data_IF_597250235895
#
_entry.id   IF_597250235895
#
_cell.length_a   1.000
_cell.length_b   1.000
_cell.length_c   1.000
_cell.angle_alpha   90.00
_cell.angle_beta   90.00
_cell.angle_gamma   90.00
#
_symmetry.space_group_name_H-M   'P 1'
#
loop_
_entity.id
_entity.type
_entity.pdbx_description
1 polymer ?
#
# COMPACT_ATOMS: atom_id res chain seq x y z
N UNK A 1 -52.64 26.55 -24.01
CA UNK A 1 -52.98 26.17 -22.69
C UNK A 1 -52.85 24.81 -22.37
N UNK A 2 -52.11 24.10 -22.28
CA UNK A 2 -51.60 23.35 -21.19
C UNK A 2 -52.29 21.91 -20.77
N UNK A 3 -51.59 20.88 -20.36
CA UNK A 3 -50.49 20.06 -20.51
C UNK A 3 -50.66 18.62 -20.28
N UNK A 4 -49.96 17.78 -21.30
CA UNK A 4 -50.34 16.29 -21.31
C UNK A 4 -48.81 15.84 -20.68
N UNK A 5 -49.07 15.14 -19.56
CA UNK A 5 -48.52 14.40 -18.29
C UNK A 5 -48.33 13.31 -19.44
N UNK A 6 -46.62 13.03 -19.87
CA UNK A 6 -46.22 11.78 -20.55
C UNK A 6 -45.18 11.18 -19.09
N UNK A 7 -45.49 10.38 -18.19
CA UNK A 7 -44.60 9.60 -17.49
C UNK A 7 -43.80 8.76 -17.80
N UNK A 8 -42.60 9.23 -17.96
CA UNK A 8 -41.10 8.23 -18.35
C UNK A 8 -40.60 7.33 -17.39
N UNK A 9 -40.53 5.63 -17.36
CA UNK A 9 -40.61 5.02 -16.72
C UNK A 9 -38.42 5.13 -16.66
N UNK A 10 -37.41 5.25 -15.39
CA UNK A 10 -36.18 5.43 -15.69
C UNK A 10 -35.60 3.89 -15.86
N UNK A 11 -35.06 3.93 -17.34
CA UNK A 11 -34.08 2.43 -17.41
C UNK A 11 -32.38 2.57 -16.69
N UNK A 12 -32.49 1.73 -15.60
CA UNK A 12 -31.34 1.52 -14.98
C UNK A 12 -30.12 1.02 -16.38
N UNK A 13 -28.90 1.97 -16.64
CA UNK A 13 -27.94 1.60 -17.30
C UNK A 13 -27.31 0.54 -16.71
N UNK A 14 -26.73 -0.91 -16.80
CA UNK A 14 -25.65 -1.52 -16.54
C UNK A 14 -24.62 -0.93 -16.60
N UNK A 15 -23.71 -0.22 -15.75
CA UNK A 15 -22.28 0.13 -15.78
C UNK A 15 -21.46 -0.59 -15.99
N UNK A 16 -20.86 -1.49 -17.73
CA UNK A 16 -19.80 -2.10 -17.03
C UNK A 16 -18.43 -1.54 -16.87
N UNK A 17 -17.96 -2.00 -15.63
CA UNK A 17 -16.85 -1.30 -15.32
C UNK A 17 -15.55 -2.03 -16.38
N UNK A 18 -14.78 -1.70 -17.46
CA UNK A 18 -13.86 -2.27 -17.96
C UNK A 18 -12.45 -2.27 -17.15
N UNK A 19 -11.92 -3.61 -16.89
CA UNK A 19 -10.88 -3.69 -16.23
C UNK A 19 -9.64 -3.04 -16.85
N UNK A 20 -9.56 -2.78 -18.23
CA UNK A 20 -8.35 -2.38 -18.64
C UNK A 20 -7.89 -0.74 -18.80
N UNK A 21 -8.95 -0.09 -18.09
CA UNK A 21 -8.71 1.43 -18.20
C UNK A 21 -7.41 2.14 -17.37
N UNK A 22 -6.38 1.17 -16.95
CA UNK A 22 -5.29 1.44 -15.77
C UNK A 22 -3.95 1.38 -16.76
N UNK A 23 -4.11 0.69 -17.78
CA UNK A 23 -2.69 0.66 -18.95
C UNK A 23 -1.88 2.32 -19.22
N UNK A 24 -3.31 2.39 -19.97
CA UNK A 24 -2.99 4.02 -20.45
C UNK A 24 -2.07 4.78 -19.07
N UNK A 25 -2.07 5.09 -17.62
CA UNK A 25 -1.77 5.84 -16.77
C UNK A 25 -0.42 4.83 -16.02
N UNK A 26 -0.33 3.79 -16.32
CA UNK A 26 0.77 2.85 -16.29
C UNK A 26 2.21 3.15 -17.45
N UNK A 27 2.09 3.47 -18.66
CA UNK A 27 2.67 3.81 -19.79
C UNK A 27 3.10 5.62 -19.27
N UNK A 28 2.75 6.39 -18.87
CA UNK A 28 2.77 7.67 -18.79
C UNK A 28 3.77 7.73 -17.30
N UNK A 29 3.96 7.09 -16.42
CA UNK A 29 4.57 6.82 -14.94
C UNK A 29 6.10 6.08 -15.71
N UNK A 30 6.31 5.39 -16.01
CA UNK A 30 7.33 4.84 -17.38
C UNK A 30 8.02 5.95 -17.27
N UNK A 31 7.91 7.05 -17.83
CA UNK A 31 9.02 7.82 -18.57
C UNK A 31 9.31 8.92 -17.23
N UNK A 32 8.45 9.09 -15.76
CA UNK A 32 8.66 9.94 -14.95
C UNK A 32 9.30 8.99 -13.64
N UNK A 33 9.45 7.68 -13.67
CA UNK A 33 10.41 6.68 -12.60
C UNK A 33 11.81 6.69 -12.93
N UNK A 34 12.36 7.26 -13.85
CA UNK A 34 13.84 7.89 -14.36
C UNK A 34 14.63 8.42 -13.32
N UNK A 35 13.45 9.68 -13.54
CA UNK A 35 14.01 11.31 -13.03
C UNK A 35 13.85 11.03 -11.01
N UNK A 36 13.28 10.22 -10.49
CA UNK A 36 12.81 10.14 -9.27
C UNK A 36 13.84 9.40 -8.05
N UNK A 37 14.96 8.75 -8.86
CA UNK A 37 16.31 7.91 -8.46
C UNK A 37 16.79 8.44 -6.91
N UNK A 38 16.63 9.87 -6.35
CA UNK A 38 17.36 10.46 -5.50
C UNK A 38 16.76 10.98 -3.95
N UNK A 39 15.34 10.33 -4.16
CA UNK A 39 14.64 10.83 -2.78
C UNK A 39 13.37 9.92 -2.38
N UNK A 40 13.76 9.05 -1.96
CA UNK A 40 12.88 7.87 -0.80
C UNK A 40 11.70 7.13 -1.47
N UNK A 41 11.94 6.45 -2.21
CA UNK A 41 12.04 4.85 -2.74
C UNK A 41 9.99 5.26 -3.82
N UNK A 42 9.77 4.12 -4.11
CA UNK A 42 8.51 4.41 -5.14
C UNK A 42 7.55 3.76 -3.86
N UNK A 43 6.28 4.44 -3.74
CA UNK A 43 5.15 4.36 -2.88
C UNK A 43 4.23 4.12 -4.11
N UNK A 44 3.37 2.50 -3.99
CA UNK A 44 2.19 2.24 -4.51
C UNK A 44 1.10 2.37 -4.16
N UNK A 45 0.06 2.52 -4.03
CA UNK A 45 -1.25 2.38 -2.99
C UNK A 45 -2.49 2.18 -4.19
N UNK A 46 -3.20 1.07 -3.73
CA UNK A 46 -4.29 0.42 -4.50
C UNK A 46 -5.52 -0.02 -3.10
N UNK A 47 -6.43 0.32 -3.17
CA UNK A 47 -7.47 -0.21 -2.06
C UNK A 47 -8.84 1.23 -2.16
N UNK A 48 -10.00 0.40 -1.25
CA UNK A 48 -10.81 1.27 -0.72
C UNK A 48 -10.53 2.44 -0.03
N UNK A 49 -9.52 2.42 1.37
CA UNK A 49 -8.64 3.10 2.04
C UNK A 49 -6.94 2.79 2.19
N UNK A 50 -6.28 4.10 2.53
CA UNK A 50 -5.22 4.30 2.58
C UNK A 50 -4.37 3.92 4.29
N UNK A 51 -3.91 2.79 4.59
CA UNK A 51 -3.18 3.52 5.94
C UNK A 51 -2.04 4.21 6.16
N UNK A 52 -2.30 4.86 7.14
CA UNK A 52 -0.48 5.42 6.89
C UNK A 52 0.19 4.96 7.97
N UNK A 53 1.67 5.22 7.07
CA UNK A 53 2.79 3.97 7.49
C UNK A 53 4.08 5.12 8.02
N UNK A 54 4.53 5.15 8.94
CA UNK A 54 6.01 5.79 9.28
C UNK A 54 6.84 4.69 8.79
N UNK A 55 7.91 5.21 8.53
CA UNK A 55 9.18 4.37 8.09
C UNK A 55 10.40 5.29 8.79
N UNK A 56 11.11 4.32 9.66
CA UNK A 56 12.13 4.49 10.33
C UNK A 56 13.54 3.79 9.99
N UNK A 57 14.18 4.76 9.31
CA UNK A 57 16.05 3.90 8.80
C UNK A 57 16.52 4.16 10.29
N UNK A 58 16.69 2.68 10.45
CA UNK A 58 18.06 2.52 11.98
C UNK A 58 18.69 1.94 11.37
N UNK A 59 20.27 1.66 12.63
CA UNK A 59 21.13 1.52 12.27
C UNK A 59 21.32 -0.15 11.80
N UNK A 60 20.72 -1.03 12.18
CA UNK A 60 20.77 -2.57 12.16
C UNK A 60 19.92 -2.73 10.97
N UNK A 61 18.57 -1.71 10.39
CA UNK A 61 17.45 -2.05 10.15
C UNK A 61 16.62 -1.10 9.87
N UNK A 62 15.63 -1.06 8.80
CA UNK A 62 14.65 -0.11 8.78
C UNK A 62 13.24 -1.03 9.38
N UNK A 63 12.08 -0.01 9.82
CA UNK A 63 11.25 0.08 10.22
C UNK A 63 10.06 0.12 9.82
N UNK A 64 9.07 -0.46 9.36
CA UNK A 64 7.49 0.08 9.36
C UNK A 64 6.51 -0.03 10.00
N UNK A 65 5.83 1.30 10.46
CA UNK A 65 4.59 1.88 11.49
C UNK A 65 3.52 1.74 10.87
N UNK A 66 2.75 0.82 10.50
CA UNK A 66 1.03 1.05 9.85
C UNK A 66 0.00 0.96 10.43
N UNK A 67 -0.46 2.32 10.53
CA UNK A 67 -1.66 2.21 11.40
C UNK A 67 -3.34 2.13 11.20
N UNK A 68 -3.33 0.35 11.40
CA UNK A 68 -4.45 -0.61 11.14
C UNK A 68 -5.26 -0.68 12.09
N UNK A 69 -6.06 0.56 13.08
CA UNK A 69 -7.31 0.19 14.05
C UNK A 69 -8.38 -0.44 13.93
N UNK A 70 -8.46 -1.59 14.54
CA UNK A 70 -9.78 -2.01 14.53
C UNK A 70 -10.12 -3.41 13.63
N UNK A 71 -8.58 -3.43 13.32
CA UNK A 71 -8.38 -5.26 12.28
C UNK A 71 -7.35 -6.22 13.62
N UNK A 72 -7.92 -7.56 13.13
CA UNK A 72 -7.20 -8.52 13.77
C UNK A 72 -5.48 -8.67 12.98
N UNK A 73 -4.98 -9.59 14.01
CA UNK A 73 -3.62 -9.93 12.82
C UNK A 73 -3.39 -10.68 12.18
N UNK A 74 -4.58 -11.47 11.88
CA UNK A 74 -5.40 -12.58 10.59
C UNK A 74 -6.22 -11.66 9.28
N UNK A 75 -6.36 -10.56 9.39
CA UNK A 75 -6.56 -9.52 8.74
C UNK A 75 -5.99 -9.18 7.76
N UNK A 76 -4.59 -8.57 8.00
CA UNK A 76 -3.75 -8.32 7.90
C UNK A 76 -2.55 -9.38 7.17
N UNK A 77 -2.33 -9.26 5.87
CA UNK A 77 -1.05 -10.33 5.07
C UNK A 77 0.09 -9.40 4.58
N UNK A 78 1.27 -10.28 4.88
CA UNK A 78 2.26 -9.09 4.30
C UNK A 78 3.16 -9.89 3.94
N UNK A 79 3.47 -9.22 2.40
CA UNK A 79 4.66 -10.68 1.49
C UNK A 79 5.78 -9.27 1.13
N UNK A 80 6.62 -10.14 0.89
CA UNK A 80 7.91 -9.60 0.10
C UNK A 80 8.23 -10.50 -0.69
N UNK A 81 8.71 -9.91 -2.18
CA UNK A 81 8.96 -10.20 -3.47
C UNK A 81 10.06 -10.49 -3.75
N UNK A 82 10.56 -11.34 -5.08
CA UNK A 82 12.23 -11.13 -5.10
C UNK A 82 12.35 -9.72 -5.82
N UNK A 83 11.39 -9.52 -6.17
CA UNK A 83 12.33 -7.63 -6.86
C UNK A 83 11.82 -6.92 -5.75
N UNK A 84 12.16 -7.46 -4.39
CA UNK A 84 11.98 -6.51 -3.34
C UNK A 84 11.01 -5.59 -3.04
N UNK A 85 9.53 -6.03 -3.08
CA UNK A 85 8.56 -4.58 -2.91
C UNK A 85 8.19 -5.61 -1.65
N UNK A 86 8.02 -5.10 -0.33
CA UNK A 86 7.75 -5.54 0.30
C UNK A 86 5.61 -4.44 0.52
N UNK A 87 4.48 -5.82 0.47
CA UNK A 87 3.19 -5.41 0.93
C UNK A 87 2.86 -5.62 1.77
N UNK A 88 1.80 -4.57 2.37
CA UNK A 88 0.97 -4.68 3.29
C UNK A 88 -0.31 -4.94 2.72
N UNK A 89 -1.34 -5.96 3.19
CA UNK A 89 -2.67 -5.81 2.64
C UNK A 89 -3.53 -6.18 3.31
N UNK A 90 -4.96 -6.01 3.73
CA UNK A 90 -5.98 -6.62 4.39
C UNK A 90 -7.23 -5.76 4.17
N UNK A 91 -8.44 -6.21 4.60
CA UNK A 91 -9.52 -5.65 4.77
C UNK A 91 -9.67 -5.60 5.98
N UNK A 92 -11.06 -3.95 6.18
CA UNK A 92 -11.47 -3.43 6.97
C UNK A 92 -12.87 -3.89 6.47
N UNK A 93 -13.37 -4.42 7.47
CA UNK A 93 -14.82 -4.87 7.21
C UNK A 93 -15.73 -4.05 7.80
N UNK A 94 -17.40 -3.29 7.60
CA UNK A 94 -18.24 -2.61 8.21
C UNK A 94 -19.01 -4.02 8.64
N UNK A 95 -19.38 -3.89 9.88
CA UNK A 95 -20.38 -4.59 10.58
C UNK A 95 -21.64 -4.37 9.59
N UNK A 96 -22.19 -5.04 8.84
CA UNK A 96 -23.47 -5.03 8.35
C UNK A 96 -24.99 -5.30 9.23
N UNK A 97 -24.88 -5.49 10.65
CA UNK A 97 -26.22 -4.93 11.85
C UNK A 97 -25.96 -3.27 11.59
N UNK A 98 -25.56 -2.67 11.42
CA UNK A 98 -25.74 -1.05 11.21
C UNK A 98 -27.12 -0.97 10.05
N UNK A 99 -27.65 -2.11 9.67
CA UNK A 99 -28.80 -1.09 8.60
C UNK A 99 -30.57 -0.33 9.70
N UNK A 100 -30.35 -0.61 11.14
CA UNK A 100 -31.22 0.17 11.79
C UNK A 100 -30.61 0.87 12.72
N UNK A 101 -29.43 1.69 12.49
CA UNK A 101 -28.59 1.96 13.19
C UNK A 101 -28.58 3.61 12.19
N UNK A 102 -28.80 5.05 12.99
CA UNK A 102 -28.75 6.80 12.24
C UNK A 102 -27.55 7.12 12.40
N UNK A 103 -26.64 6.73 12.28
CA UNK A 103 -25.63 7.57 11.57
C UNK A 103 -25.40 9.12 11.74
N UNK A 104 -25.35 9.73 12.73
CA UNK A 104 -24.97 11.42 12.06
C UNK A 104 -24.28 11.59 11.37
N UNK A 105 -22.64 10.87 11.88
CA UNK A 105 -21.68 10.98 10.87
C UNK A 105 -20.64 9.62 10.56
N UNK A 106 -20.57 9.40 9.69
CA UNK A 106 -18.96 7.96 9.86
C UNK A 106 -17.90 8.55 8.95
N UNK A 107 -16.92 8.87 9.64
CA UNK A 107 -15.37 9.36 9.56
C UNK A 107 -14.85 8.13 9.39
N UNK A 108 -14.84 6.89 10.02
CA UNK A 108 -14.05 5.54 9.60
C UNK A 108 -14.12 5.44 8.43
N UNK A 109 -12.31 5.00 8.34
CA UNK A 109 -12.24 3.99 7.05
C UNK A 109 -12.93 2.56 6.77
N UNK A 110 -13.09 1.71 5.75
CA UNK A 110 -13.25 0.44 5.74
C UNK A 110 -13.20 0.04 4.56
N UNK A 111 -12.91 -1.33 4.06
CA UNK A 111 -13.03 -1.42 3.00
C UNK A 111 -11.59 -2.67 2.76
N UNK A 112 -10.67 -3.09 1.80
CA UNK A 112 -9.76 -3.40 1.28
C UNK A 112 -8.70 -2.32 1.33
N UNK A 113 -7.68 -2.53 1.38
CA UNK A 113 -5.88 -1.84 1.42
C UNK A 113 -4.77 -2.66 0.85
N UNK A 114 -3.73 -1.83 0.26
CA UNK A 114 -2.79 -2.62 -0.14
C UNK A 114 -1.78 -1.23 -0.16
N UNK A 115 -0.73 -1.05 0.50
CA UNK A 115 0.56 -0.34 0.65
C UNK A 115 1.79 -1.25 0.23
N UNK A 116 2.52 -0.62 -0.57
CA UNK A 116 3.54 -1.17 -1.62
C UNK A 116 5.25 -0.59 -1.32
N UNK A 117 5.95 -1.22 -1.26
CA UNK A 117 7.32 0.10 -0.62
C UNK A 117 8.55 -1.04 -1.18
N UNK A 118 9.03 -0.54 -2.42
CA UNK A 118 9.99 -0.95 -2.81
C UNK A 118 11.62 -0.67 -1.90
N UNK A 119 11.74 -1.54 -1.23
CA UNK A 119 13.19 -2.08 -0.21
C UNK A 119 14.41 -1.55 -0.46
N UNK A 120 14.65 -0.93 -0.38
CA UNK A 120 16.54 -0.87 -0.59
C UNK A 120 17.40 -2.17 -0.86
N UNK A 121 18.38 -1.82 -1.57
CA UNK A 121 19.06 -3.07 -1.90
C UNK A 121 20.21 -3.52 -0.81
N UNK A 122 20.55 -2.58 0.11
CA UNK A 122 21.02 -3.17 1.35
C UNK A 122 20.30 -3.40 2.30
N UNK A 123 18.90 -4.05 2.47
CA UNK A 123 18.05 -4.57 3.62
C UNK A 123 18.58 -6.39 2.77
N UNK A 124 18.12 -7.11 3.86
CA UNK A 124 18.27 -8.55 3.87
C UNK A 124 16.58 -9.12 3.99
N UNK A 125 16.45 -9.35 2.67
CA UNK A 125 14.82 -9.94 2.53
C UNK A 125 14.11 -10.91 3.06
N UNK A 126 15.14 -12.01 3.71
CA UNK A 126 14.87 -13.19 4.50
C UNK A 126 14.86 -12.84 5.88
N UNK A 127 15.24 -11.69 6.96
CA UNK A 127 15.16 -10.87 7.98
C UNK A 127 14.41 -10.75 8.82
N UNK A 128 12.60 -10.70 7.90
CA UNK A 128 11.99 -9.88 7.74
C UNK A 128 10.73 -10.39 9.06
N UNK A 129 10.57 -9.35 10.32
CA UNK A 129 9.84 -10.04 10.98
C UNK A 129 8.89 -8.50 11.40
N UNK A 130 7.83 -9.19 11.67
CA UNK A 130 6.26 -8.29 12.09
C UNK A 130 5.79 -8.41 13.74
N UNK A 131 5.30 -7.56 14.12
CA UNK A 131 4.39 -7.76 15.06
C UNK A 131 3.61 -6.97 15.14
N UNK A 132 2.03 -7.13 15.81
CA UNK A 132 0.81 -5.81 15.82
C UNK A 132 0.63 -5.79 17.35
N UNK A 133 0.30 -4.63 17.28
CA UNK A 133 -0.03 -4.54 18.53
C UNK A 133 -0.83 -3.82 18.61
N UNK A 134 -2.05 -2.96 19.94
CA UNK A 134 -2.90 -2.14 19.70
C UNK A 134 -3.27 -1.06 18.47
N UNK A 135 -3.41 -2.14 17.42
CA UNK A 135 -3.94 -1.69 16.27
C UNK A 135 -2.47 -0.94 15.75
N UNK A 136 -1.48 -1.32 15.53
CA UNK A 136 -0.24 -0.83 15.08
C UNK A 136 0.57 -1.88 14.47
N UNK A 137 0.60 -1.99 13.24
CA UNK A 137 1.75 -3.17 12.73
C UNK A 137 2.83 -2.37 12.36
N UNK A 138 3.97 -3.01 12.81
CA UNK A 138 5.40 -2.82 13.09
C UNK A 138 6.19 -4.06 12.03
N UNK A 139 6.67 -3.79 10.72
CA UNK A 139 7.26 -4.77 9.83
C UNK A 139 9.23 -3.84 10.13
N UNK A 140 9.88 -4.75 10.19
CA UNK A 140 11.15 -4.28 10.81
C UNK A 140 12.22 -5.73 9.40
N UNK A 141 12.90 -5.24 8.80
CA UNK A 141 14.24 -5.56 7.78
C UNK A 141 14.93 -5.41 8.46
N UNK A 142 16.21 -5.93 8.24
CA UNK A 142 17.25 -6.56 9.01
C UNK A 142 18.49 -5.42 7.83
N UNK A 143 19.20 -5.07 8.19
CA UNK A 143 20.36 -4.34 7.07
C UNK A 143 21.56 -5.57 7.20
N UNK A 144 22.17 -4.85 5.49
CA UNK A 144 22.88 -6.50 5.14
C UNK A 144 24.27 -6.08 6.12
N UNK A 145 25.30 -6.65 6.41
CA UNK A 145 26.65 -6.45 6.69
C UNK A 145 27.15 -5.58 5.72
N UNK A 146 27.79 -4.70 6.13
CA UNK A 146 28.57 -3.70 5.46
C UNK A 146 29.97 -4.55 4.31
N UNK A 147 29.84 -4.88 3.47
CA UNK A 147 30.54 -5.26 2.77
C UNK A 147 31.94 -4.67 3.15
N UNK A 148 33.00 -5.63 4.15
CA UNK A 148 34.50 -4.99 4.06
C UNK A 148 35.04 -4.67 2.52
N UNK A 149 35.27 -3.51 2.15
CA UNK A 149 35.99 -3.23 0.97
C UNK A 149 37.33 -3.55 1.22
N UNK A 150 37.75 -4.62 0.98
CA UNK A 150 39.48 -4.94 0.53
C UNK A 150 39.83 -3.82 0.12
N UNK A 151 40.62 -3.41 0.08
CA UNK A 151 41.75 -2.28 -0.51
C UNK A 151 42.43 -2.97 -1.21
N UNK A 152 42.38 -2.95 -2.92
CA UNK A 152 43.30 -4.16 -3.23
C UNK A 152 44.63 -2.98 -4.24
N UNK A 153 46.04 -2.84 -3.47
CA UNK A 153 46.80 -1.72 -4.37
C UNK A 153 46.83 -2.33 -5.57
N UNK A 154 46.67 -1.23 -6.30
CA UNK A 154 47.26 -1.78 -8.27
C UNK A 154 48.14 -0.97 -8.77
N UNK A 155 49.29 -2.25 -8.78
CA UNK A 155 50.92 -1.59 -9.33
C UNK A 155 50.30 -0.64 -10.83
N UNK A 156 50.86 0.69 -11.00
CA UNK A 156 51.06 0.88 -12.24
C UNK A 156 52.50 0.11 -13.09
N UNK A 157 52.21 0.39 -13.45
CA UNK A 157 53.18 -0.05 -15.30
C UNK A 157 53.38 0.51 -15.69
#
# INVERSE_FOLDING_TARGET
MSFLITTRRPTMSLIKVDPFRGVDTVFRRMNELFDGFNDGGLQFEIGDFTPRVDICDEAEGVSFHAELPGLDKKDVKITVTDDRVLTIRGEKKREEKQQNKNYTRIERNYGSFSRSFTLPSDLKLDSVKASFDKGVLTVWVAKKEPAMHKEQEIKIS
#
